data_IF_346108831298
#
_entry.id   IF_346108831298
#
_cell.length_a   1.000
_cell.length_b   1.000
_cell.length_c   1.000
_cell.angle_alpha   90.00
_cell.angle_beta   90.00
_cell.angle_gamma   90.00
#
_symmetry.space_group_name_H-M   'P 1'
#
loop_
_entity.id
_entity.type
_entity.pdbx_description
1 polymer ?
#
# COMPACT_ATOMS: atom_id res chain seq x y z
N UNK A 1 26.42 11.49 -9.53
CA UNK A 1 25.86 11.66 -8.07
C UNK A 1 25.44 12.35 -7.77
N UNK A 2 26.05 14.00 -7.59
CA UNK A 2 25.43 15.32 -7.22
C UNK A 2 24.35 15.78 -8.47
N UNK A 3 24.38 15.49 -9.13
CA UNK A 3 23.36 16.36 -10.75
C UNK A 3 22.21 15.11 -10.51
N UNK A 4 21.87 14.35 -9.72
CA UNK A 4 21.23 13.26 -9.87
C UNK A 4 20.17 13.70 -8.86
N UNK A 5 20.74 14.00 -7.11
CA UNK A 5 20.20 14.05 -5.96
C UNK A 5 19.88 15.59 -5.78
N UNK A 6 20.00 16.84 -6.84
CA UNK A 6 19.92 18.33 -7.36
C UNK A 6 18.56 17.96 -7.92
N UNK A 7 18.31 16.85 -9.27
CA UNK A 7 17.23 16.98 -10.04
C UNK A 7 16.06 16.37 -8.95
N UNK A 8 16.04 15.26 -8.16
CA UNK A 8 15.57 14.67 -6.92
C UNK A 8 14.68 15.48 -6.28
N UNK A 9 15.78 16.91 -5.63
CA UNK A 9 15.26 17.82 -4.51
C UNK A 9 14.75 19.10 -5.64
N UNK A 10 14.50 18.74 -7.10
CA UNK A 10 14.21 19.78 -7.97
C UNK A 10 12.70 19.34 -7.92
N UNK A 11 12.52 17.66 -7.93
CA UNK A 11 11.44 17.11 -8.06
C UNK A 11 10.51 16.84 -7.07
N UNK A 12 10.79 17.02 -5.33
CA UNK A 12 10.09 17.05 -4.47
C UNK A 12 10.00 18.65 -4.04
N UNK A 13 10.70 19.95 -4.38
CA UNK A 13 10.11 20.97 -4.38
C UNK A 13 9.20 21.16 -5.56
N UNK A 14 9.24 20.81 -6.70
CA UNK A 14 8.42 20.74 -7.57
C UNK A 14 6.72 20.14 -6.92
N UNK A 15 7.11 18.96 -6.50
CA UNK A 15 5.68 18.51 -5.51
C UNK A 15 5.50 19.13 -4.71
N UNK A 16 5.86 19.71 -3.74
CA UNK A 16 5.83 20.33 -2.72
C UNK A 16 4.95 21.78 -3.06
N UNK A 17 5.52 23.10 -4.40
CA UNK A 17 4.65 23.36 -4.89
C UNK A 17 3.30 23.42 -5.98
N UNK A 18 3.45 21.66 -6.29
CA UNK A 18 2.53 21.16 -7.07
C UNK A 18 1.36 20.80 -5.99
N UNK A 19 1.41 20.43 -4.66
CA UNK A 19 0.42 20.60 -3.64
C UNK A 19 0.14 22.08 -3.25
N UNK A 20 0.93 22.80 -3.33
CA UNK A 20 0.30 24.07 -2.73
C UNK A 20 -0.57 24.97 -3.81
N UNK A 21 -0.44 24.66 -5.25
CA UNK A 21 -0.63 24.82 -6.07
C UNK A 21 -2.20 24.00 -6.61
N UNK A 22 -2.55 22.99 -5.82
CA UNK A 22 -3.59 21.74 -5.97
C UNK A 22 -3.48 21.58 -7.65
N UNK A 23 -2.15 21.27 -7.62
CA UNK A 23 -1.34 20.68 -9.40
C UNK A 23 -1.33 18.99 -9.36
N UNK A 24 -2.08 18.10 -9.87
CA UNK A 24 -1.78 16.57 -9.34
C UNK A 24 -0.38 15.95 -10.00
N UNK A 25 0.14 15.34 -8.80
CA UNK A 25 1.42 14.40 -9.11
C UNK A 25 0.84 13.14 -9.39
N UNK A 26 1.54 12.75 -10.85
CA UNK A 26 1.68 10.97 -10.55
C UNK A 26 1.82 10.72 -9.35
N UNK A 27 0.56 9.62 -8.48
CA UNK A 27 1.36 8.79 -7.35
C UNK A 27 0.51 7.34 -7.78
N UNK A 28 0.61 6.51 -6.28
CA UNK A 28 0.21 5.58 -6.43
C UNK A 28 -0.51 5.18 -5.10
N UNK A 29 -1.96 5.76 -5.36
CA UNK A 29 -2.79 5.37 -4.54
C UNK A 29 -3.32 3.53 -4.09
N UNK A 30 -2.77 3.54 -2.75
CA UNK A 30 -2.88 1.95 -2.33
C UNK A 30 -4.38 2.04 -1.79
N UNK A 31 -5.20 1.13 -1.93
CA UNK A 31 -6.92 0.93 -1.79
C UNK A 31 -7.06 -0.36 -1.75
N UNK A 32 -8.67 -0.36 -0.79
CA UNK A 32 -8.59 -2.42 -0.48
C UNK A 32 -9.26 -2.09 0.95
N UNK A 33 -10.18 -3.10 1.05
CA UNK A 33 -11.18 -3.25 2.25
C UNK A 33 -10.40 -3.53 3.04
N UNK A 34 -11.36 -2.97 4.34
CA UNK A 34 -10.63 -3.28 6.08
C UNK A 34 -9.99 -4.67 5.84
N UNK A 35 -8.98 -4.75 6.61
CA UNK A 35 -8.19 -6.15 6.75
C UNK A 35 -7.41 -6.76 5.54
N UNK A 36 -7.56 -6.06 4.51
CA UNK A 36 -7.06 -6.40 2.98
C UNK A 36 -5.45 -6.96 2.85
N UNK A 37 -4.90 -6.12 3.54
CA UNK A 37 -3.19 -6.67 4.05
C UNK A 37 -2.41 -5.05 3.65
N UNK A 38 -3.42 -4.22 3.31
CA UNK A 38 -2.44 -3.17 2.77
C UNK A 38 -1.48 -2.57 3.48
N UNK A 39 -1.69 -2.60 4.80
CA UNK A 39 -0.20 -1.98 5.88
C UNK A 39 0.58 -3.08 6.15
N UNK A 40 0.52 -4.50 5.81
CA UNK A 40 1.44 -5.30 5.41
C UNK A 40 2.57 -4.99 4.47
N UNK A 41 1.18 -4.68 2.79
CA UNK A 41 2.15 -4.77 1.88
C UNK A 41 2.96 -3.00 1.83
N UNK A 42 2.51 -2.22 2.26
CA UNK A 42 2.97 -1.03 2.61
C UNK A 42 4.58 -1.19 2.90
N UNK A 43 4.64 -1.65 4.64
CA UNK A 43 5.62 -2.18 5.47
C UNK A 43 6.58 -3.07 4.34
N UNK A 44 6.06 -3.93 3.75
CA UNK A 44 6.88 -5.00 2.61
C UNK A 44 7.52 -3.83 1.64
N UNK A 45 7.46 -3.49 1.33
CA UNK A 45 7.39 -2.18 -0.20
C UNK A 45 8.09 -1.28 0.67
N UNK A 46 7.90 -0.71 1.52
CA UNK A 46 8.91 0.61 2.56
C UNK A 46 10.19 0.15 3.27
N UNK A 47 10.00 -0.99 4.02
CA UNK A 47 11.03 -1.17 4.53
C UNK A 47 10.74 -0.70 6.24
N UNK A 48 9.85 0.04 6.55
CA UNK A 48 9.42 0.40 7.91
C UNK A 48 7.84 -0.74 8.85
N UNK A 49 7.92 -0.42 9.62
CA UNK A 49 6.64 -1.16 10.57
C UNK A 49 5.69 0.15 10.01
N UNK A 50 4.14 -0.28 9.63
CA UNK A 50 3.15 0.85 10.23
C UNK A 50 2.14 0.31 11.01
N UNK A 51 1.56 1.31 11.99
CA UNK A 51 0.77 0.95 12.78
C UNK A 51 -0.71 -0.12 12.61
N UNK A 52 -0.57 -1.33 13.58
CA UNK A 52 -1.02 -2.40 12.87
C UNK A 52 -2.75 -2.26 13.65
N UNK A 53 -2.82 -1.27 14.79
CA UNK A 53 -3.95 -2.35 15.79
C UNK A 53 -5.87 -1.74 15.38
N UNK A 54 -6.26 -2.78 15.55
CA UNK A 54 -7.83 -2.67 14.99
C UNK A 54 -8.82 -1.43 15.41
N UNK A 55 -8.28 -0.46 16.30
CA UNK A 55 -8.99 0.53 17.26
C UNK A 55 -8.20 1.91 16.53
N UNK A 56 -6.96 1.90 15.94
CA UNK A 56 -6.06 2.76 15.22
C UNK A 56 -5.88 2.69 13.67
N UNK A 57 -6.35 1.60 12.90
CA UNK A 57 -6.35 1.38 11.61
C UNK A 57 -6.35 3.29 11.07
N UNK A 58 -5.25 2.81 10.22
CA UNK A 58 -5.15 4.59 9.20
C UNK A 58 -6.45 5.29 9.39
N UNK A 59 -6.34 6.37 10.25
CA UNK A 59 -7.33 7.08 10.58
C UNK A 59 -7.56 8.48 9.48
N UNK A 60 -6.29 8.85 9.07
CA UNK A 60 -5.84 9.61 8.28
C UNK A 60 -4.76 8.86 7.04
N UNK A 61 -5.10 9.87 6.13
CA UNK A 61 -3.65 9.77 4.86
C UNK A 61 -2.59 9.37 4.89
N UNK A 62 -2.08 8.37 4.38
CA UNK A 62 -0.41 8.89 4.80
C UNK A 62 0.22 8.55 3.60
N UNK A 63 0.85 9.96 3.48
CA UNK A 63 1.76 10.07 1.97
C UNK A 63 3.47 8.69 2.51
N UNK A 64 3.39 8.35 1.50
CA UNK A 64 4.90 7.80 1.86
C UNK A 64 5.72 7.94 0.88
N UNK A 65 7.13 8.78 0.98
CA UNK A 65 7.83 8.85 -0.17
C UNK A 65 8.89 7.99 0.56
N UNK A 66 9.74 7.16 -0.52
CA UNK A 66 10.79 6.57 -0.41
C UNK A 66 11.70 7.19 -1.12
N UNK A 67 12.84 7.40 -0.67
CA UNK A 67 13.96 8.32 -1.88
C UNK A 67 15.34 7.53 -1.35
N UNK A 68 15.81 7.39 -2.32
CA UNK A 68 17.19 6.85 -2.56
C UNK A 68 18.18 7.63 -2.71
N UNK A 69 19.24 8.01 -1.23
CA UNK A 69 20.71 8.83 -1.95
C UNK A 69 21.79 7.91 -1.17
N UNK A 70 22.23 7.97 -1.98
CA UNK A 70 23.71 6.66 -1.93
C UNK A 70 24.57 7.47 -0.81
N UNK A 71 24.39 8.87 -0.50
CA UNK A 71 25.59 9.71 0.62
C UNK A 71 24.47 9.45 2.10
N UNK A 72 24.03 8.61 1.88
CA UNK A 72 23.57 8.26 3.48
C UNK A 72 23.85 7.05 4.06
N UNK A 73 24.50 7.05 4.86
CA UNK A 73 25.33 5.47 5.71
C UNK A 73 23.92 4.61 6.44
N UNK A 74 23.57 5.14 7.66
CA UNK A 74 22.03 4.86 7.68
C UNK A 74 21.10 5.03 7.75
N UNK A 75 19.38 3.95 6.85
CA UNK A 75 18.38 4.75 6.56
C UNK A 75 17.92 5.22 8.34
N UNK A 76 17.04 6.70 7.32
CA UNK A 76 16.45 7.20 8.53
C UNK A 76 14.90 8.05 7.95
N UNK A 77 13.81 8.10 8.73
CA UNK A 77 12.40 8.56 8.47
C UNK A 77 12.10 9.89 9.03
N UNK A 78 11.28 10.52 8.26
CA UNK A 78 10.81 11.69 8.55
C UNK A 78 9.31 11.67 8.73
N UNK A 79 9.20 12.50 9.28
CA UNK A 79 7.61 12.57 10.05
C UNK A 79 7.12 13.92 10.22
N UNK A 80 5.80 14.30 9.60
CA UNK A 80 5.41 15.61 8.94
C UNK A 80 3.99 16.06 8.71
N UNK A 81 3.62 16.75 9.33
CA UNK A 81 2.12 17.15 8.90
C UNK A 81 2.29 17.65 7.87
N UNK A 82 3.48 18.76 7.29
CA UNK A 82 3.72 19.56 6.15
C UNK A 82 3.92 19.14 5.18
N UNK A 83 3.06 18.70 3.49
CA UNK A 83 3.94 18.39 2.76
C UNK A 83 5.46 18.68 2.55
N UNK A 84 5.98 20.22 3.17
CA UNK A 84 7.18 20.68 2.86
C UNK A 84 8.14 20.12 3.41
N UNK A 85 7.84 19.03 4.56
CA UNK A 85 8.55 18.59 5.87
C UNK A 85 9.07 19.31 6.60
N UNK A 86 8.52 20.91 6.74
CA UNK A 86 9.13 21.89 7.71
C UNK A 86 9.41 21.92 8.90
N UNK A 87 7.83 20.99 9.75
CA UNK A 87 7.80 20.14 10.88
C UNK A 87 8.27 19.05 11.32
N UNK A 88 9.43 18.42 10.10
CA UNK A 88 10.03 17.17 9.97
C UNK A 88 10.59 16.79 11.48
N UNK A 89 9.50 16.04 12.18
CA UNK A 89 10.23 15.23 12.62
C UNK A 89 11.46 13.48 12.23
N UNK A 90 12.84 14.21 12.51
CA UNK A 90 13.80 13.08 12.30
C UNK A 90 13.41 11.89 13.15
N UNK A 91 13.61 10.46 12.72
CA UNK A 91 13.61 9.25 13.80
C UNK A 91 14.60 8.13 12.74
N UNK A 92 15.02 7.26 13.76
CA UNK A 92 15.05 6.13 12.98
C UNK A 92 14.05 5.28 12.22
N UNK A 93 14.58 4.65 11.44
CA UNK A 93 13.50 3.86 10.62
C UNK A 93 12.48 2.56 11.93
N UNK A 94 13.55 2.26 12.55
CA UNK A 94 12.87 1.24 13.51
C UNK A 94 11.43 2.13 14.99
N UNK A 95 11.50 3.47 14.92
CA UNK A 95 10.73 4.48 15.57
C UNK A 95 9.91 4.75 14.67
N UNK A 96 9.68 4.82 13.46
CA UNK A 96 8.61 5.20 12.48
C UNK A 96 6.96 5.12 12.96
N UNK A 97 6.90 3.61 13.32
CA UNK A 97 5.44 3.25 13.48
C UNK A 97 5.14 4.12 15.01
N UNK A 98 6.05 4.59 15.71
CA UNK A 98 5.93 5.14 17.02
C UNK A 98 5.21 6.51 17.17
N UNK A 99 6.23 6.67 15.76
CA UNK A 99 6.14 8.48 15.39
C UNK A 99 4.34 9.06 14.79
N UNK A 100 4.58 7.85 13.85
CA UNK A 100 3.39 7.63 12.91
C UNK A 100 2.12 7.53 14.64
N UNK A 101 2.17 6.78 15.11
CA UNK A 101 1.36 6.62 16.09
C UNK A 101 0.87 7.87 17.01
N UNK A 102 1.89 8.54 17.54
CA UNK A 102 2.23 9.89 18.14
C UNK A 102 1.31 11.06 17.44
N UNK A 103 1.90 11.16 16.07
CA UNK A 103 1.23 11.77 14.98
C UNK A 103 -0.46 11.63 15.28
N UNK A 104 -0.98 10.61 14.49
CA UNK A 104 -2.27 10.18 14.93
C UNK A 104 -2.81 10.70 16.10
N UNK A 105 -2.75 10.20 16.72
CA UNK A 105 -3.22 10.44 18.01
C UNK A 105 -3.29 11.65 18.38
N UNK A 106 -2.29 12.81 18.02
CA UNK A 106 -2.24 14.20 18.33
C UNK A 106 -3.46 14.68 17.16
N UNK A 107 -3.29 14.39 15.67
CA UNK A 107 -4.28 15.18 14.95
C UNK A 107 -5.82 14.62 14.92
N UNK A 108 -6.01 12.98 14.84
CA UNK A 108 -6.94 12.37 14.55
C UNK A 108 -7.41 12.34 16.48
N UNK A 109 -8.19 13.06 16.60
CA UNK A 109 -8.70 12.99 18.17
C UNK A 109 -9.68 12.17 17.79
N UNK A 110 -10.38 11.21 19.13
CA UNK A 110 -11.18 10.21 18.45
C UNK A 110 -11.34 9.09 17.96
N UNK A 111 -12.52 9.07 17.64
CA UNK A 111 -13.01 7.86 16.54
C UNK A 111 -13.03 8.55 14.94
N UNK A 112 -12.87 9.70 14.34
CA UNK A 112 -13.03 10.17 13.41
C UNK A 112 -12.12 9.97 12.80
N UNK A 113 -12.71 9.78 11.20
CA UNK A 113 -11.48 9.96 10.21
C UNK A 113 -10.87 11.43 9.83
N UNK A 114 -10.13 11.54 9.32
CA UNK A 114 -9.77 13.20 8.89
C UNK A 114 -9.28 13.04 7.39
N UNK A 115 -9.15 13.81 7.09
CA UNK A 115 -8.43 14.46 5.49
C UNK A 115 -7.18 14.88 5.25
N UNK A 116 -6.47 15.14 7.01
CA UNK A 116 -5.59 15.86 6.93
C UNK A 116 -4.00 14.37 6.53
N UNK A 117 -3.54 14.63 5.90
CA UNK A 117 -2.39 13.84 5.29
C UNK A 117 -1.15 13.29 6.13
N UNK A 118 -0.81 12.43 6.63
CA UNK A 118 0.18 12.38 7.32
C UNK A 118 1.47 11.94 6.16
N UNK A 119 2.64 12.75 5.92
CA UNK A 119 3.63 12.95 5.48
C UNK A 119 4.49 12.15 6.14
N UNK A 120 5.08 10.74 5.71
CA UNK A 120 6.60 10.23 5.86
C UNK A 120 7.49 9.79 5.05
N UNK A 121 8.80 10.32 4.79
CA UNK A 121 9.73 10.24 4.38
C UNK A 121 10.78 8.65 4.74
N UNK A 122 11.00 8.01 4.14
CA UNK A 122 12.44 7.01 4.30
C UNK A 122 12.93 7.18 3.31
N UNK A 123 14.23 7.79 3.73
CA UNK A 123 15.45 8.05 2.83
C UNK A 123 16.60 6.73 3.35
N UNK A 124 16.61 5.94 2.39
CA UNK A 124 17.95 4.93 2.26
C UNK A 124 18.79 4.64 1.09
N UNK A 125 19.98 4.28 1.44
CA UNK A 125 20.91 3.80 0.04
C UNK A 125 20.74 3.58 -1.05
N UNK A 126 20.04 2.56 -1.35
CA UNK A 126 19.34 1.57 -2.46
C UNK A 126 17.65 1.68 -2.46
N UNK A 127 17.36 1.69 -3.54
CA UNK A 127 15.58 0.99 -3.68
C UNK A 127 15.48 2.09 -4.50
N UNK A 128 14.10 1.42 -5.03
CA UNK A 128 12.86 2.24 -6.01
C UNK A 128 12.61 3.45 -5.01
N UNK A 129 12.77 4.65 -5.92
CA UNK A 129 12.05 5.53 -5.57
C UNK A 129 10.20 6.14 -5.52
N UNK A 130 9.87 5.96 -4.92
CA UNK A 130 8.37 5.68 -4.96
C UNK A 130 7.79 6.39 -4.37
N UNK A 131 6.57 7.88 -4.71
CA UNK A 131 5.23 7.51 -3.91
C UNK A 131 4.03 6.91 -3.73
N UNK A 132 3.48 6.53 -2.44
CA UNK A 132 2.50 5.32 -1.74
C UNK A 132 1.48 6.43 -1.18
N UNK A 133 0.40 6.67 -1.73
CA UNK A 133 -0.69 7.45 -0.55
C UNK A 133 -1.41 6.00 -0.15
N UNK A 134 -1.24 5.89 1.42
CA UNK A 134 -2.30 5.17 2.10
C UNK A 134 -3.28 5.23 2.59
N UNK A 135 -4.80 5.13 2.12
CA UNK A 135 -5.80 5.35 2.44
C UNK A 135 -6.38 4.63 3.71
N UNK A 136 -7.12 4.74 4.84
CA UNK A 136 -8.29 3.95 5.40
C UNK A 136 -8.72 3.28 4.30
N UNK A 137 -8.65 2.19 5.21
CA UNK A 137 -9.34 0.89 4.77
C UNK A 137 -11.20 0.66 4.26
N UNK A 138 -11.53 0.58 3.12
CA UNK A 138 -13.56 0.48 3.21
C UNK A 138 -13.73 -0.66 4.04
N UNK A 139 -14.86 -0.32 4.98
CA UNK A 139 -15.58 -1.08 5.96
C UNK A 139 -16.70 -1.51 5.49
N UNK A 140 -16.89 -2.74 5.95
CA UNK A 140 -18.07 -3.21 5.26
C UNK A 140 -19.71 -3.44 6.49
N UNK A 141 -20.50 -2.99 6.11
CA UNK A 141 -21.49 -3.10 7.19
C UNK A 141 -21.67 -2.82 8.55
N UNK A 142 -22.52 -1.05 9.11
CA UNK A 142 -23.63 -1.63 9.30
C UNK A 142 -24.33 -1.77 10.78
N UNK A 143 -24.07 -1.31 11.52
CA UNK A 143 -25.26 -1.26 12.38
C UNK A 143 -24.95 -0.01 13.55
N UNK A 144 -23.69 0.77 13.49
CA UNK A 144 -23.64 2.15 14.21
C UNK A 144 -22.45 3.15 13.57
N UNK A 145 -21.97 2.72 12.02
CA UNK A 145 -21.19 3.18 11.09
C UNK A 145 -21.23 3.79 10.01
N UNK A 146 -22.64 4.25 9.51
CA UNK A 146 -22.74 4.77 8.25
C UNK A 146 -22.04 6.03 7.94
N UNK A 147 -21.69 6.61 8.72
CA UNK A 147 -20.52 8.18 8.64
C UNK A 147 -19.12 7.62 7.84
N UNK A 148 -19.24 6.48 8.40
CA UNK A 148 -17.51 6.07 8.35
C UNK A 148 -17.23 5.38 7.38
N UNK A 149 -18.46 4.49 6.37
CA UNK A 149 -18.16 4.01 5.41
C UNK A 149 -17.52 5.39 4.15
N UNK A 150 -18.85 6.08 4.17
CA UNK A 150 -19.21 7.05 3.04
C UNK A 150 -17.92 7.82 3.63
N UNK A 151 -17.56 8.40 4.44
CA UNK A 151 -16.13 8.96 4.61
C UNK A 151 -14.73 8.23 4.23
N UNK A 152 -14.54 7.15 4.41
CA UNK A 152 -13.39 6.22 3.89
C UNK A 152 -13.49 6.27 2.47
N UNK A 153 -14.73 5.61 1.71
CA UNK A 153 -14.93 5.49 0.55
C UNK A 153 -14.99 6.67 -0.47
N UNK A 154 -15.16 7.98 0.32
CA UNK A 154 -15.73 8.97 -0.31
C UNK A 154 -14.21 9.83 -0.47
N UNK A 155 -13.17 9.17 0.54
CA UNK A 155 -11.94 9.72 0.73
C UNK A 155 -10.68 8.96 -0.68
N UNK A 156 -11.30 7.74 -0.76
CA UNK A 156 -10.78 6.57 -1.85
C UNK A 156 -11.22 7.16 -3.02
N UNK A 157 -12.40 7.63 -3.33
CA UNK A 157 -13.12 8.31 -4.45
C UNK A 157 -12.07 9.80 -4.91
N UNK A 158 -11.64 10.65 -4.00
CA UNK A 158 -10.98 11.66 -4.11
C UNK A 158 -9.89 11.39 -4.88
N UNK A 159 -9.44 10.29 -4.73
CA UNK A 159 -7.77 9.90 -4.77
C UNK A 159 -7.85 9.41 -6.45
N UNK A 160 -8.74 7.71 -6.30
CA UNK A 160 -9.01 7.18 -6.90
C UNK A 160 -9.64 7.96 -8.75
N UNK A 161 -10.46 9.00 -8.20
CA UNK A 161 -11.44 9.50 -9.60
C UNK A 161 -9.83 10.34 -10.60
N UNK A 162 -8.44 10.81 -9.91
CA UNK A 162 -7.67 11.60 -10.67
C UNK A 162 -6.83 10.68 -11.50
N UNK A 163 -6.93 11.04 -13.00
CA UNK A 163 -6.56 10.39 -13.76
C UNK A 163 -5.54 9.72 -13.90
N UNK A 164 -4.16 11.09 -13.21
CA UNK A 164 -2.84 10.55 -13.13
C UNK A 164 -2.40 9.84 -11.83
N UNK A 165 -3.61 8.75 -11.21
CA UNK A 165 -3.28 8.11 -9.86
C UNK A 165 -3.28 6.76 -10.70
N UNK A 166 -2.29 6.14 -10.51
CA UNK A 166 -2.23 4.22 -10.24
C UNK A 166 -2.84 4.10 -9.33
N UNK A 167 -3.74 3.04 -9.12
CA UNK A 167 -4.43 2.92 -8.57
C UNK A 167 -4.01 0.97 -8.03
N UNK A 168 -3.44 1.18 -6.72
CA UNK A 168 -2.82 -0.27 -6.54
C UNK A 168 -4.36 -1.16 -5.30
N UNK A 169 -4.94 -1.79 -6.06
CA UNK A 169 -5.99 -2.46 -5.41
C UNK A 169 -5.66 -3.67 -4.61
N UNK A 170 -5.60 -3.73 -3.37
CA UNK A 170 -5.16 -4.61 -2.46
C UNK A 170 -6.74 -6.43 -1.89
N UNK A 171 -6.44 -7.08 -2.45
CA UNK A 171 -7.58 -8.19 -2.34
C UNK A 171 -6.83 -9.38 -1.51
N UNK A 172 -7.46 -9.62 -0.40
CA UNK A 172 -6.93 -11.23 -0.06
C UNK A 172 -7.19 -12.22 -1.09
N UNK A 173 -6.30 -13.11 -1.18
CA UNK A 173 -6.71 -14.30 -1.98
C UNK A 173 -7.41 -15.25 -1.58
N UNK A 174 -8.52 -15.37 -0.81
CA UNK A 174 -9.53 -16.09 -0.45
C UNK A 174 -10.61 -15.02 -0.34
N UNK A 175 -10.37 -13.68 -0.56
CA UNK A 175 -11.81 -12.81 -0.98
C UNK A 175 -12.82 -13.07 -2.25
N UNK A 176 -13.92 -12.66 -2.20
CA UNK A 176 -14.71 -12.68 -3.77
C UNK A 176 -14.32 -11.43 -4.44
N UNK A 177 -13.58 -10.97 -5.35
CA UNK A 177 -13.19 -9.92 -5.91
C UNK A 177 -14.40 -9.32 -6.55
N UNK A 178 -15.56 -9.79 -6.68
CA UNK A 178 -16.61 -9.42 -7.45
C UNK A 178 -17.63 -8.46 -6.41
N UNK A 179 -17.21 -9.25 -5.10
CA UNK A 179 -17.83 -8.04 -4.00
C UNK A 179 -16.72 -7.02 -3.32
N UNK A 180 -15.49 -7.11 -4.13
CA UNK A 180 -14.57 -5.92 -3.23
C UNK A 180 -15.25 -4.42 -3.78
N UNK A 181 -15.12 -4.08 -2.56
CA UNK A 181 -15.76 -2.68 -2.84
C UNK A 181 -14.40 -1.62 -3.10
N UNK A 182 -13.31 -1.87 -2.76
CA UNK A 182 -12.26 -1.31 -3.65
C UNK A 182 -12.34 -1.53 -5.25
N UNK A 183 -12.81 -2.56 -5.33
CA UNK A 183 -12.30 -2.88 -7.21
C UNK A 183 -13.17 -2.52 -7.81
N UNK A 184 -15.04 -2.29 -6.94
CA UNK A 184 -15.83 -1.92 -7.82
C UNK A 184 -15.72 -0.53 -7.92
N UNK A 185 -14.86 0.77 -6.68
CA UNK A 185 -14.88 1.93 -6.66
C UNK A 185 -13.81 2.35 -7.70
N UNK A 186 -12.43 1.47 -7.96
CA UNK A 186 -11.95 1.49 -9.10
C UNK A 186 -11.80 1.23 -10.53
N UNK A 187 -12.85 0.32 -10.78
CA UNK A 187 -13.96 0.28 -11.88
C UNK A 187 -14.72 0.94 -12.60
N UNK A 188 -15.26 1.84 -11.35
CA UNK A 188 -16.64 3.17 -11.42
C UNK A 188 -15.11 4.52 -12.47
N UNK A 189 -13.91 4.60 -12.08
CA UNK A 189 -13.08 5.60 -12.60
C UNK A 189 -12.09 4.83 -13.40
N UNK A 190 -11.74 3.72 -13.78
CA UNK A 190 -11.32 3.06 -14.53
C UNK A 190 -11.52 1.73 -15.16
N UNK A 191 -12.76 1.95 -15.99
CA UNK A 191 -13.55 0.59 -15.86
C UNK A 191 -12.69 -0.62 -16.91
N UNK A 192 -11.47 -0.02 -18.12
CA UNK A 192 -10.44 -0.87 -18.58
C UNK A 192 -9.38 -1.52 -17.17
N UNK A 193 -8.94 -1.10 -16.00
CA UNK A 193 -8.16 -1.33 -15.44
C UNK A 193 -6.65 -1.10 -16.17
N UNK A 194 -6.91 0.35 -16.82
CA UNK A 194 -5.37 0.53 -17.46
C UNK A 194 -4.28 1.30 -16.61
N UNK A 195 -5.02 2.00 -15.42
CA UNK A 195 -4.07 2.16 -14.57
C UNK A 195 -4.20 1.68 -12.98
N UNK A 196 -4.70 0.48 -12.63
CA UNK A 196 -5.34 -0.18 -12.14
C UNK A 196 -4.76 -1.69 -11.37
N UNK A 197 -3.71 -2.04 -10.71
CA UNK A 197 -3.12 -3.08 -10.62
C UNK A 197 -4.04 -3.68 -9.34
N UNK A 198 -4.03 -5.04 -9.52
CA UNK A 198 -4.64 -5.81 -8.49
C UNK A 198 -3.11 -5.97 -7.95
N UNK A 199 -3.53 -6.74 -6.53
CA UNK A 199 -2.78 -7.10 -5.72
C UNK A 199 -2.79 -7.81 -4.54
N UNK A 200 -2.75 -8.92 -4.68
CA UNK A 200 -3.09 -10.52 -3.89
C UNK A 200 -2.99 -10.84 -2.80
N UNK A 201 -3.09 -10.31 -1.47
CA UNK A 201 -1.87 -10.51 -0.12
C UNK A 201 -2.85 -11.97 -0.21
N UNK A 202 -2.49 -12.65 1.17
CA UNK A 202 -2.88 -14.03 2.20
C UNK A 202 -2.45 -14.97 1.00
N UNK A 203 -1.47 -15.48 0.12
CA UNK A 203 -1.64 -16.20 -0.57
C UNK A 203 -1.26 -17.70 -0.08
N UNK A 204 -0.69 -17.55 1.20
CA UNK A 204 -0.19 -18.74 1.96
C UNK A 204 -1.30 -19.03 2.85
N UNK A 205 -2.76 -18.46 3.01
CA UNK A 205 -3.70 -19.24 3.63
C UNK A 205 -4.39 -19.52 2.46
N UNK A 206 -4.20 -18.81 1.07
CA UNK A 206 -5.13 -19.67 0.06
C UNK A 206 -3.96 -20.94 -0.14
N UNK A 207 -2.91 -21.19 -0.41
CA UNK A 207 -1.76 -22.01 -0.26
C UNK A 207 -2.51 -23.41 0.21
N UNK A 208 -2.85 -23.08 1.59
CA UNK A 208 -3.16 -24.00 2.71
C UNK A 208 -4.44 -24.44 2.96
N UNK A 209 -5.59 -23.59 1.91
CA UNK A 209 -7.25 -23.77 1.96
C UNK A 209 -7.22 -25.43 0.77
N UNK A 210 -8.52 -25.41 1.33
CA UNK A 210 -8.76 -27.18 0.93
C UNK A 210 -9.41 -26.72 -0.42
N UNK A 211 -10.22 -25.66 -0.96
CA UNK A 211 -10.38 -25.31 -1.84
C UNK A 211 -10.00 -23.60 -2.41
N UNK A 212 -9.24 -23.53 -3.56
CA UNK A 212 -9.06 -21.71 -4.03
C UNK A 212 -8.79 -21.73 -5.31
N UNK A 213 -9.77 -21.19 -5.87
CA UNK A 213 -9.76 -20.68 -7.33
C UNK A 213 -9.08 -19.67 -8.11
N UNK A 214 -7.62 -19.12 -7.25
CA UNK A 214 -6.77 -18.29 -7.40
C UNK A 214 -6.23 -17.77 -8.62
N UNK A 215 -5.92 -19.10 -9.35
CA UNK A 215 -5.18 -18.97 -10.19
C UNK A 215 -6.17 -18.47 -11.70
N UNK A 216 -7.34 -19.16 -11.17
CA UNK A 216 -8.91 -18.78 -12.44
C UNK A 216 -9.07 -17.15 -12.28
N UNK A 217 -9.05 -16.57 -11.13
CA UNK A 217 -9.18 -15.49 -10.80
C UNK A 217 -8.18 -14.48 -11.23
N UNK A 218 -6.85 -14.58 -10.80
CA UNK A 218 -5.83 -14.01 -11.47
C UNK A 218 -5.43 -14.03 -13.20
N UNK A 219 -5.81 -15.36 -13.53
CA UNK A 219 -5.86 -15.58 -14.98
C UNK A 219 -6.86 -14.94 -15.38
N UNK A 220 -7.53 -14.21 -14.91
CA UNK A 220 -8.39 -12.98 -15.98
C UNK A 220 -9.71 -13.80 -16.71
N UNK A 221 -10.49 -15.08 -16.21
CA UNK A 221 -10.54 -16.45 -17.13
C UNK A 221 -12.01 -16.02 -17.19
N UNK A 222 -12.86 -15.41 -16.28
CA UNK A 222 -14.05 -15.46 -16.04
C UNK A 222 -15.10 -14.32 -15.90
N UNK A 223 -14.33 -12.88 -15.68
CA UNK A 223 -15.63 -11.92 -15.21
C UNK A 223 -14.84 -10.53 -15.60
N UNK A 224 -15.79 -10.15 -16.17
CA UNK A 224 -15.36 -8.50 -17.00
C UNK A 224 -15.03 -7.66 -15.93
N UNK A 225 -16.03 -7.50 -14.63
CA UNK A 225 -16.47 -6.85 -13.59
C UNK A 225 -14.85 -7.01 -12.87
N UNK A 226 -13.93 -7.81 -12.64
CA UNK A 226 -12.96 -7.77 -11.96
C UNK A 226 -11.76 -7.91 -12.85
N UNK A 227 -11.79 -7.66 -14.42
CA UNK A 227 -10.44 -7.77 -14.80
C UNK A 227 -9.82 -6.48 -15.13
N UNK A 228 -8.37 -6.39 -14.83
CA UNK A 228 -7.58 -5.20 -14.83
C UNK A 228 -6.64 -5.26 -15.87
N UNK A 229 -6.57 -4.35 -16.86
CA UNK A 229 -5.10 -4.20 -17.86
C UNK A 229 -4.07 -4.79 -17.50
N UNK A 230 -3.70 -4.14 -16.15
CA UNK A 230 -2.51 -4.41 -15.76
C UNK A 230 -2.23 -5.94 -14.95
N UNK A 231 -3.47 -6.55 -14.92
CA UNK A 231 -3.17 -7.76 -14.58
C UNK A 231 -3.50 -7.72 -12.58
N UNK A 232 -3.09 -8.74 -12.17
CA UNK A 232 -2.51 -9.41 -10.49
C UNK A 232 -1.93 -9.63 -10.17
N UNK A 233 -1.09 -8.78 -9.28
CA UNK A 233 0.34 -9.96 -8.42
C UNK A 233 0.03 -10.09 -7.17
N UNK A 234 0.68 -11.89 -7.17
CA UNK A 234 -0.22 -12.47 -5.85
C UNK A 234 1.34 -11.97 -4.79
N UNK A 235 1.50 -12.02 -3.65
CA UNK A 235 2.22 -11.67 -2.68
C UNK A 235 1.94 -12.21 -1.45
N UNK A 236 2.86 -12.72 -0.67
CA UNK A 236 3.35 -13.06 0.39
C UNK A 236 3.86 -12.21 1.34
N UNK A 237 2.96 -11.43 2.49
CA UNK A 237 3.34 -10.61 3.40
C UNK A 237 4.07 -10.93 4.77
N UNK A 238 4.54 -10.71 5.86
CA UNK A 238 4.72 -10.77 6.95
C UNK A 238 3.87 -11.11 8.06
N UNK A 239 3.13 -12.37 8.51
CA UNK A 239 2.22 -12.50 9.28
C UNK A 239 2.45 -11.86 10.58
N UNK A 240 1.25 -11.52 11.68
CA UNK A 240 1.87 -10.95 13.26
C UNK A 240 2.38 -12.15 13.78
N UNK A 241 2.33 -12.80 13.42
CA UNK A 241 3.33 -13.74 13.88
C UNK A 241 4.99 -14.00 13.32
N UNK A 242 4.71 -13.60 12.51
CA UNK A 242 6.52 -13.33 11.51
C UNK A 242 6.96 -12.14 12.06
N UNK A 243 6.35 -11.17 12.66
CA UNK A 243 6.73 -10.07 13.25
C UNK A 243 7.10 -10.46 14.75
N UNK A 244 5.98 -10.82 15.28
CA UNK A 244 6.72 -10.96 16.89
C UNK A 244 7.29 -12.10 16.58
N UNK A 245 8.07 -13.00 16.08
CA UNK A 245 9.32 -13.81 16.36
C UNK A 245 10.53 -12.38 15.38
N UNK A 246 10.18 -11.68 14.78
CA UNK A 246 11.68 -11.04 14.67
C UNK A 246 12.23 -11.39 13.12
N UNK A 247 11.28 -12.30 12.29
CA UNK A 247 12.17 -12.76 10.91
C UNK A 247 12.68 -11.84 10.54
N UNK A 248 13.59 -12.06 9.87
CA UNK A 248 14.17 -11.14 8.73
C UNK A 248 13.34 -11.14 7.03
N UNK A 249 14.16 -10.48 6.86
CA UNK A 249 13.55 -9.93 4.97
C UNK A 249 14.10 -11.05 4.00
N UNK A 250 15.18 -11.46 4.47
CA UNK A 250 15.75 -13.29 3.84
C UNK A 250 14.84 -14.10 4.52
N UNK A 251 14.21 -14.40 5.79
CA UNK A 251 12.91 -15.47 5.98
C UNK A 251 11.62 -15.45 5.37
N UNK A 252 11.46 -14.24 5.13
CA UNK A 252 10.47 -13.85 4.28
C UNK A 252 9.92 -14.05 2.95
N UNK A 253 11.49 -13.44 2.48
CA UNK A 253 11.59 -13.82 0.62
C UNK A 253 11.45 -15.07 0.39
N UNK A 254 12.42 -16.06 1.07
CA UNK A 254 12.65 -17.70 0.96
C UNK A 254 10.83 -18.51 1.63
N UNK A 255 9.90 -17.84 2.43
CA UNK A 255 8.57 -18.01 2.67
C UNK A 255 7.94 -17.96 1.38
N UNK A 256 7.85 -17.07 1.00
CA UNK A 256 7.26 -16.13 -0.40
C UNK A 256 7.43 -17.21 -1.62
N UNK A 257 9.03 -17.80 -1.24
CA UNK A 257 9.29 -18.01 -2.51
C UNK A 257 8.61 -19.53 -2.71
N UNK A 258 8.95 -20.26 -1.18
CA UNK A 258 8.65 -21.55 -0.93
C UNK A 258 6.85 -21.94 -1.36
N UNK A 259 6.07 -20.96 -0.80
CA UNK A 259 4.71 -20.62 -0.91
C UNK A 259 4.43 -21.32 -2.15
N UNK A 260 5.07 -20.59 -3.29
CA UNK A 260 5.05 -20.29 -5.05
C UNK A 260 5.32 -21.27 -5.43
N UNK A 261 6.38 -21.59 -5.11
CA UNK A 261 7.05 -23.27 -5.79
C UNK A 261 6.67 -24.53 -5.32
N UNK A 262 6.35 -24.64 -4.28
CA UNK A 262 5.94 -25.83 -3.60
C UNK A 262 4.60 -26.50 -3.59
N UNK A 263 3.54 -25.77 -3.39
CA UNK A 263 2.39 -25.04 -3.41
C UNK A 263 1.89 -25.74 -4.67
N UNK A 264 0.82 -27.09 -4.89
CA UNK A 264 0.45 -27.01 -6.12
C UNK A 264 -0.73 -26.05 -6.70
N UNK A 265 -1.46 -25.25 -5.61
CA UNK A 265 -2.47 -24.48 -6.23
C UNK A 265 -1.53 -23.43 -6.87
N UNK A 266 -0.85 -22.51 -5.91
CA UNK A 266 0.33 -21.26 -6.26
C UNK A 266 0.81 -21.65 -7.53
N UNK A 267 1.27 -22.75 -7.80
CA UNK A 267 1.80 -22.83 -8.86
C UNK A 267 1.58 -22.80 -10.20
N UNK A 268 0.17 -23.03 -10.00
CA UNK A 268 -1.15 -22.47 -11.17
C UNK A 268 -0.82 -21.24 -11.62
N UNK A 269 -0.24 -20.17 -10.98
CA UNK A 269 -0.38 -18.59 -11.24
C UNK A 269 0.77 -18.61 -12.31
N UNK A 270 0.53 -18.12 -12.88
CA UNK A 270 1.99 -17.28 -13.94
C UNK A 270 3.25 -16.94 -13.26
N UNK A 271 4.07 -16.90 -13.56
CA UNK A 271 5.56 -16.75 -12.62
C UNK A 271 5.80 -15.13 -12.38
N UNK A 272 5.56 -14.42 -14.09
CA UNK A 272 5.41 -13.50 -13.71
C UNK A 272 4.40 -12.61 -13.04
N UNK A 273 3.27 -13.08 -12.42
CA UNK A 273 2.55 -12.64 -10.84
C UNK A 273 2.90 -13.12 -10.00
N UNK A 274 4.38 -13.36 -9.61
CA UNK A 274 4.61 -14.05 -7.73
C UNK A 274 5.45 -12.70 -7.74
N UNK A 275 5.18 -13.20 -6.59
CA UNK A 275 6.36 -11.95 -5.21
C UNK A 275 6.72 -10.65 -5.39
N UNK A 276 7.96 -10.58 -4.81
CA UNK A 276 8.58 -9.03 -5.10
C UNK A 276 9.17 -9.06 -6.09
N UNK A 277 10.19 -9.93 -6.32
CA UNK A 277 11.20 -10.10 -7.37
C UNK A 277 10.66 -10.32 -9.11
N UNK A 278 9.49 -10.45 -9.00
CA UNK A 278 8.91 -10.99 -10.77
C UNK A 278 8.62 -9.06 -10.65
N UNK A 279 8.78 -8.48 -9.88
CA UNK A 279 8.93 -6.40 -10.10
C UNK A 279 10.23 -5.81 -10.11
N UNK A 280 11.50 -6.57 -10.30
CA UNK A 280 12.63 -6.55 -10.40
C UNK A 280 13.32 -6.45 -11.80
N UNK A 281 12.44 -7.50 -13.08
CA UNK A 281 13.15 -7.01 -14.14
C UNK A 281 12.98 -6.94 -15.26
#
# INVERSE_FOLDING_TARGET
MAQVSKKLGLFERVRAVCHSESIPIPGVVVVGDQSSGKSSLLENISGIRFPRSQTTCTRMPCVLQLLSDPTVGEPFAEVSMDPSFADATKCSVLDVEEQIKKATTKHATGNQITKEALYVRVVRREGPQLSLIDLPGITHNADKMEDIHEVTAGLAEEYIKREEMVVLCVEPAMSDFGNAEALKLAKKYDPDGSRTLGVVTKCDDAANAEECDLAEKVGMVRESDVRLALGYHCVVNPSQNDVNEGRSREDHLAKERTVFTESERMRKIPKENWGIEASRG
#
